data_IF_138134763794
#
_entry.id   IF_138134763794
#
_cell.length_a   1.000
_cell.length_b   1.000
_cell.length_c   1.000
_cell.angle_alpha   90.00
_cell.angle_beta   90.00
_cell.angle_gamma   90.00
#
_symmetry.space_group_name_H-M   'P 1'
#
loop_
_entity.id
_entity.type
_entity.pdbx_description
1 polymer ?
#
# COMPACT_ATOMS: atom_id res chain seq x y z
N UNK A 1 -3.67 4.71 53.70
CA UNK A 1 -2.60 5.05 52.46
C UNK A 1 -2.37 3.62 52.26
N UNK A 2 -2.60 3.16 50.61
CA UNK A 2 -3.01 2.04 50.24
C UNK A 2 -1.49 2.08 49.05
N UNK A 3 -0.49 1.43 49.49
CA UNK A 3 1.35 1.62 49.35
C UNK A 3 1.12 0.60 48.21
N UNK A 4 0.97 1.28 46.86
CA UNK A 4 1.23 0.68 45.43
C UNK A 4 2.56 -0.08 45.62
N UNK A 5 2.95 -1.04 46.20
CA UNK A 5 4.21 -1.77 45.73
C UNK A 5 4.43 -1.79 44.40
N UNK A 6 5.34 -1.25 43.28
CA UNK A 6 5.49 -1.70 42.12
C UNK A 6 6.70 -2.76 42.03
N UNK A 7 5.65 -3.89 41.91
CA UNK A 7 6.42 -4.90 41.94
C UNK A 7 7.26 -5.09 40.55
N UNK A 8 8.62 -4.52 40.53
CA UNK A 8 9.50 -4.51 39.75
C UNK A 8 9.96 -6.02 40.00
N UNK A 9 9.19 -6.67 39.90
CA UNK A 9 9.71 -8.49 40.06
C UNK A 9 10.90 -8.80 38.54
N UNK A 10 11.90 -8.45 38.78
CA UNK A 10 13.12 -8.36 37.97
C UNK A 10 13.20 -9.55 37.14
N UNK A 11 13.21 -9.25 35.67
CA UNK A 11 14.11 -10.32 34.84
C UNK A 11 15.13 -11.27 35.07
N UNK A 12 15.39 -10.74 36.85
CA UNK A 12 16.71 -11.35 37.35
C UNK A 12 15.78 -12.87 37.51
N UNK A 13 14.84 -13.21 37.51
CA UNK A 13 14.15 -14.73 38.29
C UNK A 13 13.53 -15.91 37.00
N UNK A 14 13.38 -14.99 36.19
CA UNK A 14 13.32 -15.45 35.03
C UNK A 14 14.05 -16.85 34.61
N UNK A 15 13.33 -18.14 34.96
CA UNK A 15 14.34 -19.46 34.48
C UNK A 15 14.85 -18.89 32.98
N UNK A 16 16.04 -19.76 32.63
CA UNK A 16 16.85 -19.52 31.39
C UNK A 16 16.05 -20.19 30.21
N UNK A 17 14.99 -20.95 30.54
CA UNK A 17 14.66 -21.69 29.74
C UNK A 17 13.15 -20.81 29.32
N UNK A 18 12.95 -19.47 29.83
CA UNK A 18 11.78 -18.85 29.52
C UNK A 18 12.61 -17.64 28.86
N UNK A 19 13.35 -17.04 29.08
CA UNK A 19 14.33 -16.07 28.23
C UNK A 19 14.44 -16.88 26.73
N UNK A 20 14.72 -17.56 26.73
CA UNK A 20 15.13 -18.32 25.14
C UNK A 20 14.25 -18.43 24.52
N UNK A 21 13.02 -19.22 25.32
CA UNK A 21 11.65 -19.13 24.55
C UNK A 21 10.74 -17.84 23.88
N UNK A 22 11.31 -16.75 24.74
CA UNK A 22 11.04 -15.36 24.37
C UNK A 22 11.38 -15.00 23.53
N UNK A 23 13.23 -15.14 22.91
CA UNK A 23 14.10 -15.16 22.56
C UNK A 23 13.61 -15.29 20.60
N UNK A 24 13.39 -16.87 21.07
CA UNK A 24 13.12 -17.35 20.07
C UNK A 24 11.60 -17.15 18.92
N UNK A 25 10.90 -16.56 20.12
CA UNK A 25 9.44 -15.75 19.42
C UNK A 25 9.81 -14.41 18.85
N UNK A 26 10.55 -14.01 19.37
CA UNK A 26 11.14 -12.44 19.01
C UNK A 26 11.70 -12.82 17.58
N UNK A 27 12.91 -13.51 17.29
CA UNK A 27 13.14 -13.59 15.88
C UNK A 27 12.45 -14.20 15.09
N UNK A 28 11.55 -15.08 15.74
CA UNK A 28 10.52 -15.33 14.55
C UNK A 28 9.46 -14.26 13.79
N UNK A 29 9.05 -13.45 14.77
CA UNK A 29 8.19 -12.66 14.57
C UNK A 29 9.29 -11.39 13.62
N UNK A 30 10.66 -10.87 14.27
CA UNK A 30 10.96 -10.36 13.06
C UNK A 30 11.34 -10.30 11.63
N UNK A 31 11.56 -12.07 11.48
CA UNK A 31 11.41 -12.64 9.84
C UNK A 31 10.23 -12.40 9.12
N UNK A 32 9.16 -12.82 10.15
CA UNK A 32 7.57 -12.04 9.56
C UNK A 32 7.69 -11.36 9.05
N UNK A 33 8.20 -10.09 9.41
CA UNK A 33 7.32 -8.69 9.13
C UNK A 33 8.42 -8.18 7.78
N UNK A 34 9.94 -9.37 7.70
CA UNK A 34 10.70 -8.99 6.22
C UNK A 34 10.37 -9.28 4.85
N UNK A 35 9.20 -10.61 4.81
CA UNK A 35 8.60 -11.62 4.30
C UNK A 35 7.76 -10.43 3.31
N UNK A 36 6.96 -9.63 4.05
CA UNK A 36 5.94 -8.59 3.42
C UNK A 36 5.81 -8.01 1.98
N UNK A 37 7.59 -7.31 2.75
CA UNK A 37 8.09 -6.18 1.45
C UNK A 37 8.54 -6.59 0.24
N UNK A 38 8.73 -8.09 0.17
CA UNK A 38 9.41 -9.10 -1.05
C UNK A 38 8.14 -9.63 -2.20
N UNK A 39 6.80 -9.71 -1.56
CA UNK A 39 5.90 -10.04 -1.88
C UNK A 39 4.64 -8.64 -2.76
N UNK A 40 5.42 -7.70 -2.76
CA UNK A 40 4.69 -6.76 -3.09
C UNK A 40 5.17 -6.45 -4.55
N UNK A 41 4.27 -6.48 -5.51
CA UNK A 41 4.28 -6.21 -7.53
C UNK A 41 4.94 -4.94 -7.49
N UNK A 42 6.02 -4.98 -7.89
CA UNK A 42 7.31 -4.07 -8.90
C UNK A 42 6.71 -3.61 -10.10
N UNK A 43 6.90 -2.34 -10.24
CA UNK A 43 6.88 -1.62 -11.55
C UNK A 43 7.69 -0.55 -12.21
N UNK A 44 8.02 -1.61 -13.40
CA UNK A 44 9.58 -1.16 -13.34
C UNK A 44 10.63 -0.85 -13.00
N UNK A 45 10.68 -2.40 -11.65
CA UNK A 45 11.62 -2.47 -11.40
C UNK A 45 11.54 -2.07 -9.59
N UNK A 46 10.78 -0.94 -9.66
CA UNK A 46 10.04 -0.06 -8.31
C UNK A 46 9.14 -0.32 -7.92
N UNK A 47 9.39 -0.16 -6.50
CA UNK A 47 8.20 -0.06 -5.37
C UNK A 47 6.96 1.47 -5.76
N UNK A 48 5.62 1.00 -5.54
CA UNK A 48 4.40 2.03 -5.60
C UNK A 48 4.02 2.40 -4.40
N UNK A 49 3.05 3.37 -3.77
CA UNK A 49 2.13 3.15 -3.23
C UNK A 49 1.45 3.86 -4.25
N UNK A 50 0.27 2.89 -4.48
CA UNK A 50 -1.10 3.48 -5.30
C UNK A 50 -2.13 3.21 -4.48
N UNK A 51 -3.19 4.47 -4.42
CA UNK A 51 -4.40 3.93 -3.79
C UNK A 51 -5.07 4.89 -4.45
N UNK A 52 -6.49 3.90 -4.76
CA UNK A 52 -7.78 4.61 -5.63
C UNK A 52 -8.55 4.79 -4.61
N UNK A 53 -9.54 6.11 -4.59
CA UNK A 53 -10.59 6.52 -4.31
C UNK A 53 -11.49 6.89 -4.78
N UNK A 54 -12.62 7.03 -4.65
CA UNK A 54 -13.95 7.60 -4.90
C UNK A 54 -13.86 9.09 -4.81
N UNK A 55 -14.34 9.50 -6.14
CA UNK A 55 -14.69 10.95 -6.36
C UNK A 55 -15.92 11.50 -6.11
N UNK A 56 -16.74 10.29 -6.10
CA UNK A 56 -18.10 10.80 -6.05
C UNK A 56 -18.96 9.33 -5.10
N UNK A 57 -20.48 9.80 -4.44
CA UNK A 57 -21.17 9.19 -3.73
C UNK A 57 -21.43 7.25 -4.79
N UNK A 58 -21.39 7.40 -5.96
CA UNK A 58 -21.67 6.33 -6.78
C UNK A 58 -19.94 5.50 -6.99
N UNK A 59 -19.59 5.85 -6.21
CA UNK A 59 -17.67 5.18 -6.48
C UNK A 59 -17.50 4.52 -8.25
N UNK A 60 -18.04 4.75 -9.23
CA UNK A 60 -17.65 4.63 -10.05
C UNK A 60 -16.67 5.57 -11.00
N UNK A 61 -16.93 6.72 -10.50
CA UNK A 61 -15.75 7.72 -10.86
C UNK A 61 -14.56 7.73 -9.39
N UNK A 62 -13.44 7.39 -10.09
CA UNK A 62 -12.56 7.28 -9.17
C UNK A 62 -11.05 8.26 -9.06
N UNK A 63 -10.03 8.31 -8.68
CA UNK A 63 -9.37 8.87 -8.88
C UNK A 63 -7.80 7.93 -8.35
N UNK A 64 -6.97 8.22 -8.69
CA UNK A 64 -5.52 7.26 -8.01
C UNK A 64 -4.42 8.02 -8.09
N UNK A 65 -3.99 8.10 -7.05
CA UNK A 65 -3.01 8.45 -6.75
C UNK A 65 -1.63 7.42 -6.19
N UNK A 66 -0.82 7.71 -7.23
CA UNK A 66 0.75 6.93 -6.93
C UNK A 66 1.91 7.91 -7.03
N UNK A 67 2.72 7.59 -5.95
CA UNK A 67 3.87 7.94 -5.61
C UNK A 67 5.33 6.55 -5.25
N UNK A 68 6.51 7.30 -5.19
CA UNK A 68 6.93 8.34 -5.50
C UNK A 68 7.36 7.98 -7.43
N UNK A 69 6.77 9.63 -7.68
CA UNK A 69 6.98 9.14 -9.41
C UNK A 69 8.32 9.43 -9.83
N UNK A 70 9.32 10.08 -9.06
CA UNK A 70 10.40 10.22 -9.56
C UNK A 70 11.56 8.79 -9.51
N UNK A 71 11.18 8.04 -9.22
CA UNK A 71 11.70 6.44 -8.70
C UNK A 71 11.07 5.82 -10.60
N UNK A 72 10.00 5.68 -11.06
CA UNK A 72 9.96 6.01 -12.44
C UNK A 72 9.00 6.35 -12.71
N UNK A 73 8.63 6.79 -14.34
CA UNK A 73 7.41 7.48 -14.75
C UNK A 73 6.56 6.48 -15.16
N UNK A 74 7.16 5.61 -15.95
CA UNK A 74 6.12 4.54 -16.82
C UNK A 74 6.34 3.82 -15.53
N UNK A 75 6.47 3.01 -14.28
CA UNK A 75 6.53 2.40 -13.28
C UNK A 75 4.90 2.95 -12.73
N UNK A 76 5.32 4.21 -12.10
CA UNK A 76 3.98 5.31 -11.80
C UNK A 76 2.97 4.85 -12.45
N UNK A 77 3.21 4.82 -13.78
CA UNK A 77 1.86 4.75 -14.88
C UNK A 77 1.37 3.24 -14.78
N UNK A 78 2.11 2.25 -15.02
CA UNK A 78 1.90 0.84 -14.68
C UNK A 78 0.70 0.85 -13.16
N UNK A 79 1.44 0.96 -12.25
CA UNK A 79 0.73 1.07 -10.80
C UNK A 79 -0.38 1.68 -10.74
N UNK A 80 -0.50 2.72 -11.68
CA UNK A 80 -1.91 2.97 -11.40
C UNK A 80 -3.15 2.92 -12.61
N UNK A 81 -2.25 2.33 -13.53
CA UNK A 81 -3.25 1.01 -14.32
C UNK A 81 -3.56 0.11 -13.31
N UNK A 82 -2.88 -0.38 -12.80
CA UNK A 82 -3.38 -1.92 -11.96
C UNK A 82 -3.94 -1.63 -10.96
N UNK A 83 -4.13 -0.60 -10.04
CA UNK A 83 -4.95 0.07 -8.88
C UNK A 83 -6.17 0.15 -9.38
N UNK A 84 -6.20 1.13 -10.84
CA UNK A 84 -7.58 1.43 -10.98
C UNK A 84 -8.45 -0.01 -11.31
N UNK A 85 -7.93 -0.46 -12.37
CA UNK A 85 -8.60 -2.35 -12.28
C UNK A 85 -8.77 -2.73 -10.93
N UNK A 86 -7.93 -3.03 -10.42
CA UNK A 86 -7.86 -3.63 -9.09
C UNK A 86 -9.20 -2.80 -7.87
N UNK A 87 -9.44 -1.63 -8.15
CA UNK A 87 -10.35 -0.77 -8.03
C UNK A 87 -11.57 -1.13 -8.12
N UNK A 88 -12.05 -1.17 -10.01
CA UNK A 88 -13.22 -1.66 -10.48
C UNK A 88 -14.02 -2.75 -10.29
N UNK A 89 -12.73 -3.84 -10.27
CA UNK A 89 -12.91 -5.40 -9.84
C UNK A 89 -13.28 -5.47 -8.88
N UNK A 90 -12.85 -4.96 -7.61
CA UNK A 90 -12.80 -5.14 -6.48
C UNK A 90 -14.57 -4.34 -5.60
N UNK A 91 -15.17 -3.15 -7.01
CA UNK A 91 -16.13 -2.41 -6.10
C UNK A 91 -17.93 -2.87 -7.08
N UNK A 92 -16.96 -3.22 -8.94
CA UNK A 92 -18.08 -3.59 -9.75
C UNK A 92 -17.99 -4.69 -10.63
N UNK A 93 -16.85 -5.85 -10.41
CA UNK A 93 -16.53 -7.04 -10.73
C UNK A 93 -16.28 -6.37 -12.11
N UNK A 94 -15.58 -5.34 -13.10
CA UNK A 94 -15.49 -5.56 -14.23
C UNK A 94 -13.68 -4.74 -13.99
N UNK A 95 -12.99 -5.22 -15.42
CA UNK A 95 -11.91 -4.68 -15.74
C UNK A 95 -12.03 -3.66 -16.06
N UNK A 96 -12.62 -2.87 -16.73
CA UNK A 96 -12.76 -1.96 -17.65
C UNK A 96 -13.05 -0.75 -17.52
N UNK A 97 -11.92 0.20 -17.85
CA UNK A 97 -11.46 1.57 -17.34
C UNK A 97 -12.03 2.68 -18.03
N UNK A 98 -12.95 3.31 -18.19
CA UNK A 98 -12.87 4.28 -18.87
C UNK A 98 -12.42 5.33 -18.43
N UNK A 99 -10.75 6.22 -19.03
CA UNK A 99 -10.41 6.53 -18.60
C UNK A 99 -11.03 8.72 -19.03
N UNK A 100 -10.52 9.20 -18.10
CA UNK A 100 -10.29 10.79 -18.03
C UNK A 100 -9.05 11.58 -18.29
N UNK A 101 -8.27 11.14 -17.20
CA UNK A 101 -6.67 11.36 -17.61
C UNK A 101 -6.29 10.35 -17.12
N UNK A 102 -5.80 9.19 -17.86
CA UNK A 102 -5.12 8.46 -18.10
C UNK A 102 -3.82 7.95 -18.30
N UNK A 103 -3.12 6.86 -17.97
CA UNK A 103 -2.03 6.28 -17.81
C UNK A 103 -1.38 6.64 -19.43
N UNK A 104 -1.84 6.51 -20.62
CA UNK A 104 -1.54 6.68 -21.85
C UNK A 104 -2.02 7.87 -22.16
N UNK A 105 -2.06 8.98 -21.33
CA UNK A 105 -2.31 10.58 -21.87
C UNK A 105 -0.99 11.04 -22.79
N UNK A 106 -1.16 11.55 -23.60
CA UNK A 106 -0.07 12.52 -24.19
C UNK A 106 1.11 13.11 -23.17
N UNK A 107 2.30 13.48 -24.20
CA UNK A 107 3.36 14.06 -22.99
C UNK A 107 2.87 15.66 -22.64
N UNK A 108 2.86 15.83 -21.27
CA UNK A 108 2.59 17.12 -21.05
C UNK A 108 0.63 17.31 -19.85
N UNK A 109 0.76 16.27 -20.38
CA UNK A 109 -1.08 16.58 -19.92
C UNK A 109 -1.34 15.69 -18.59
N UNK A 110 -0.17 15.39 -17.90
CA UNK A 110 -0.01 14.22 -16.55
C UNK A 110 0.02 15.30 -15.83
N UNK A 111 -0.97 15.07 -14.53
CA UNK A 111 -0.80 16.00 -13.29
C UNK A 111 -0.02 15.29 -12.55
N UNK A 112 0.79 16.02 -12.32
CA UNK A 112 2.59 15.28 -11.40
C UNK A 112 2.55 16.83 -10.73
N UNK A 113 2.72 16.80 -9.41
CA UNK A 113 2.89 17.36 -8.26
C UNK A 113 3.42 16.29 -6.89
N UNK A 114 4.44 17.56 -6.33
CA UNK A 114 4.58 16.60 -4.76
C UNK A 114 5.39 15.51 -5.10
N UNK A 115 6.15 14.78 -6.06
CA UNK A 115 6.58 13.69 -6.63
C UNK A 115 4.76 12.39 -6.63
N UNK A 116 3.67 13.32 -6.36
CA UNK A 116 2.63 11.94 -7.00
C UNK A 116 1.75 12.67 -8.53
N UNK A 117 1.73 11.20 -9.44
CA UNK A 117 1.29 11.46 -10.21
C UNK A 117 -0.30 10.81 -9.90
N UNK A 118 -1.50 11.40 -10.32
CA UNK A 118 -3.22 11.68 -10.57
C UNK A 118 -3.49 11.18 -11.51
N UNK A 119 -4.19 10.11 -11.77
CA UNK A 119 -4.73 9.59 -12.66
C UNK A 119 -6.57 9.91 -12.46
N UNK A 120 -7.47 9.71 -13.44
CA UNK A 120 -8.62 9.51 -13.34
C UNK A 120 -9.74 9.14 -13.99
N UNK A 121 -10.74 8.27 -13.32
CA UNK A 121 -10.96 7.43 -14.88
C UNK A 121 -12.56 7.05 -13.94
N UNK A 122 -13.24 6.17 -14.86
CA UNK A 122 -14.83 5.60 -15.01
C UNK A 122 -14.32 4.42 -14.38
N UNK A 123 -15.10 3.44 -13.60
CA UNK A 123 -15.54 2.13 -14.02
C UNK A 123 -16.59 1.57 -14.74
N UNK A 124 -16.45 1.11 -16.00
CA UNK A 124 -17.27 0.48 -16.97
C UNK A 124 -17.91 -0.75 -16.76
N UNK A 125 -19.18 -0.94 -15.99
CA UNK A 125 -19.76 -2.44 -15.58
C UNK A 125 -20.46 -2.38 -16.87
N UNK A 126 -20.79 -3.61 -17.34
CA UNK A 126 -21.19 -4.09 -18.02
C UNK A 126 -22.96 -4.68 -17.84
#
# INVERSE_FOLDING_TARGET
MTQIKTQTRTLRDMRPAVLMTLLLIATLLLTACSQRREDRIKFDGQLFRASAKKVDKRRLDFEVVIRPVSASFEGAREAGRYEATRYCIGNFGTSDVEWIDGPDAEDGTFRVSNDRLTLRGTCAPR
#
